data_IF_947349050942
#
_entry.id   IF_947349050942
#
_cell.length_a   1.000
_cell.length_b   1.000
_cell.length_c   1.000
_cell.angle_alpha   90.00
_cell.angle_beta   90.00
_cell.angle_gamma   90.00
#
_symmetry.space_group_name_H-M   'P 1'
#
loop_
_entity.id
_entity.type
_entity.pdbx_description
1 polymer ?
#
# COMPACT_ATOMS: atom_id res chain seq x y z
N UNK A 1 -4.39 -2.77 32.55
CA UNK A 1 -3.69 -1.73 32.71
C UNK A 1 -2.32 -2.58 32.19
N UNK A 2 -1.62 -2.61 30.89
CA UNK A 2 -0.46 -2.81 30.79
C UNK A 2 0.50 -1.41 30.54
N UNK A 3 1.31 -1.07 31.12
CA UNK A 3 1.99 -0.05 31.44
C UNK A 3 2.73 0.25 30.19
N UNK A 4 2.97 1.27 29.42
CA UNK A 4 3.71 1.65 28.47
C UNK A 4 5.35 1.95 28.91
N UNK A 5 5.95 0.80 28.76
CA UNK A 5 7.62 1.52 29.29
C UNK A 5 8.10 1.70 28.20
N UNK A 6 8.05 3.26 28.10
CA UNK A 6 8.55 3.92 27.32
C UNK A 6 10.22 3.95 27.22
N UNK A 7 10.44 3.37 25.61
CA UNK A 7 11.24 2.91 25.34
C UNK A 7 12.74 3.64 26.48
N UNK A 8 13.36 2.89 27.25
CA UNK A 8 14.80 3.62 28.25
C UNK A 8 15.62 3.84 27.04
N UNK A 9 15.76 5.19 27.00
CA UNK A 9 16.38 6.08 26.26
C UNK A 9 18.07 6.04 26.50
N UNK A 10 18.41 5.46 27.99
CA UNK A 10 19.09 5.70 28.47
C UNK A 10 20.04 3.86 28.66
N UNK A 11 19.40 2.95 27.72
CA UNK A 11 20.28 2.22 27.35
C UNK A 11 20.81 2.00 26.26
N UNK A 12 20.24 3.08 25.06
CA UNK A 12 21.23 3.05 23.56
C UNK A 12 21.73 4.17 23.92
N UNK A 13 22.49 4.67 24.46
CA UNK A 13 23.91 5.68 24.32
C UNK A 13 25.02 4.94 23.09
N UNK A 14 25.31 5.08 22.77
CA UNK A 14 26.56 4.51 21.81
C UNK A 14 27.80 4.46 23.17
N UNK A 15 27.99 3.18 22.64
CA UNK A 15 29.47 2.93 24.09
C UNK A 15 30.77 2.60 23.42
N UNK A 16 30.27 2.04 21.96
CA UNK A 16 31.81 1.99 21.36
C UNK A 16 32.10 3.08 20.02
N UNK A 17 32.93 2.55 19.47
CA UNK A 17 33.10 3.51 18.05
C UNK A 17 32.20 3.11 17.17
N UNK A 18 32.05 1.54 17.18
CA UNK A 18 31.13 1.23 16.04
C UNK A 18 29.97 2.01 16.40
N UNK A 19 29.11 1.83 17.44
CA UNK A 19 28.04 1.82 17.73
C UNK A 19 27.70 3.58 17.21
N UNK A 20 28.89 4.97 17.23
CA UNK A 20 29.04 6.02 16.86
C UNK A 20 28.71 5.68 15.26
N UNK A 21 29.56 4.90 14.65
CA UNK A 21 29.64 4.96 13.17
C UNK A 21 28.66 4.39 12.32
N UNK A 22 27.82 3.56 13.10
CA UNK A 22 26.44 2.71 12.72
C UNK A 22 25.45 4.20 12.51
N UNK A 23 25.83 5.02 14.10
CA UNK A 23 24.88 6.29 14.15
C UNK A 23 24.40 7.25 12.88
N UNK A 24 25.73 7.33 13.09
CA UNK A 24 26.47 8.50 11.76
C UNK A 24 25.58 7.96 10.05
N UNK A 25 25.97 6.59 9.78
CA UNK A 25 25.92 5.91 8.66
C UNK A 25 24.04 5.85 8.62
N UNK A 26 23.35 5.35 9.77
CA UNK A 26 21.96 5.69 9.74
C UNK A 26 21.54 7.19 9.71
N UNK A 27 22.12 7.68 10.73
CA UNK A 27 21.35 9.86 9.90
C UNK A 27 22.30 10.51 8.76
N UNK A 28 23.21 10.03 8.09
CA UNK A 28 23.12 10.17 6.82
C UNK A 28 22.53 9.48 5.82
N UNK A 29 21.77 7.99 5.96
CA UNK A 29 20.58 7.41 5.33
C UNK A 29 19.65 8.24 5.58
N UNK A 30 19.25 8.81 6.69
CA UNK A 30 18.11 9.65 6.98
C UNK A 30 18.20 10.56 6.70
N UNK A 31 18.83 11.16 6.31
CA UNK A 31 19.14 12.81 5.45
C UNK A 31 18.84 12.66 4.04
N UNK A 32 19.62 11.67 4.10
CA UNK A 32 19.75 11.55 2.12
C UNK A 32 18.06 10.57 1.42
N UNK A 33 17.53 9.83 2.62
CA UNK A 33 16.20 10.06 2.01
C UNK A 33 14.93 10.96 2.10
N UNK A 34 15.39 11.82 3.17
CA UNK A 34 15.06 13.09 3.55
C UNK A 34 14.61 14.29 2.05
N UNK A 35 15.87 14.28 1.45
CA UNK A 35 15.90 15.21 1.12
C UNK A 35 15.15 15.38 -0.39
N UNK A 36 14.59 14.31 -1.01
CA UNK A 36 13.48 14.89 -2.07
C UNK A 36 11.80 15.34 -1.50
N UNK A 37 11.79 14.90 -0.38
CA UNK A 37 10.51 15.20 0.66
C UNK A 37 10.90 16.61 0.74
N UNK A 38 12.22 17.04 1.19
CA UNK A 38 12.29 18.74 1.54
C UNK A 38 12.13 19.29 0.27
N UNK A 39 12.86 18.74 -0.89
CA UNK A 39 12.48 19.27 -2.07
C UNK A 39 11.25 19.69 -2.71
N UNK A 40 10.67 18.72 -2.41
CA UNK A 40 9.07 18.86 -3.11
C UNK A 40 8.38 19.69 -2.21
N UNK A 41 8.59 19.82 -1.03
CA UNK A 41 7.61 20.66 0.36
C UNK A 41 8.06 22.27 -0.20
N UNK A 42 9.54 22.65 -0.14
CA UNK A 42 10.16 23.60 -0.20
C UNK A 42 9.95 24.14 -1.42
N UNK A 43 9.88 23.27 -2.63
CA UNK A 43 9.45 23.86 -4.04
C UNK A 43 8.01 23.97 -4.09
N UNK A 44 6.85 23.07 -3.76
CA UNK A 44 5.85 23.88 -3.63
C UNK A 44 5.35 25.17 -2.88
N UNK A 45 6.19 25.74 -1.86
CA UNK A 45 5.95 26.82 -1.08
C UNK A 45 6.15 27.97 -1.85
N UNK A 46 6.94 27.64 -3.34
CA UNK A 46 7.79 28.97 -4.26
C UNK A 46 6.60 29.16 -4.68
N UNK A 47 6.94 30.44 -5.44
CA UNK A 47 6.36 30.93 -6.27
C UNK A 47 6.62 30.40 -7.99
N UNK A 48 6.06 30.08 -8.61
CA UNK A 48 6.05 29.40 -9.76
C UNK A 48 6.94 30.03 -10.50
N UNK A 49 7.46 31.42 -10.98
CA UNK A 49 8.79 32.14 -11.31
C UNK A 49 10.12 31.87 -10.48
N UNK A 50 10.17 31.75 -8.96
CA UNK A 50 11.18 31.41 -8.68
C UNK A 50 11.72 29.58 -8.40
N UNK A 51 10.87 28.93 -9.38
CA UNK A 51 11.31 27.91 -9.75
C UNK A 51 12.19 27.51 -10.50
N UNK A 52 13.77 27.15 -9.76
CA UNK A 52 14.83 26.27 -11.51
C UNK A 52 15.31 25.41 -10.63
N UNK A 53 15.96 24.75 -11.43
CA UNK A 53 16.94 23.75 -11.04
C UNK A 53 18.35 24.24 -9.82
N UNK A 54 18.59 25.57 -10.07
CA UNK A 54 19.61 26.49 -9.72
C UNK A 54 19.05 26.43 -7.95
N UNK A 55 17.50 27.13 -7.92
CA UNK A 55 16.89 27.57 -6.76
C UNK A 55 16.69 26.18 -5.98
N UNK A 56 16.20 25.27 -6.08
CA UNK A 56 15.83 24.16 -5.81
C UNK A 56 15.61 23.63 -4.12
N UNK A 57 17.26 23.73 -3.81
CA UNK A 57 17.56 23.58 -2.53
C UNK A 57 17.03 24.54 -1.81
N UNK A 58 17.36 25.99 -1.93
CA UNK A 58 17.08 27.04 -1.45
C UNK A 58 15.47 27.19 -0.49
N UNK A 59 15.56 27.67 0.42
CA UNK A 59 14.29 28.23 1.30
C UNK A 59 13.42 28.89 0.44
N UNK A 60 12.37 29.14 0.25
CA UNK A 60 11.76 29.98 -0.63
C UNK A 60 12.00 31.58 0.25
N UNK A 61 12.46 32.64 -0.53
CA UNK A 61 12.06 34.06 -0.22
C UNK A 61 11.17 34.70 0.19
N UNK A 62 9.77 34.17 -0.39
CA UNK A 62 8.88 34.54 -0.15
C UNK A 62 7.72 33.22 -0.02
N UNK A 63 7.35 32.54 0.94
CA UNK A 63 6.30 31.50 1.81
C UNK A 63 5.46 31.51 0.76
N UNK A 64 4.33 31.20 -0.33
CA UNK A 64 3.21 31.58 -0.80
C UNK A 64 2.96 29.93 -0.71
N UNK A 65 1.57 30.01 0.06
CA UNK A 65 0.75 28.53 0.02
C UNK A 65 -0.21 28.32 -1.80
N UNK A 66 0.03 29.47 -2.87
CA UNK A 66 -0.49 29.10 -3.86
C UNK A 66 -0.49 27.71 -4.68
N UNK A 67 0.75 26.85 -4.35
CA UNK A 67 1.16 25.40 -5.16
C UNK A 67 0.20 24.21 -4.75
N UNK A 68 0.07 24.53 -3.47
CA UNK A 68 -1.12 23.73 -2.88
C UNK A 68 -2.44 24.20 -2.55
N UNK A 69 -2.76 24.82 -2.75
CA UNK A 69 -4.15 25.55 -2.84
C UNK A 69 -4.53 24.67 -4.49
N UNK A 70 -3.61 25.26 -5.61
CA UNK A 70 -3.90 25.10 -6.79
C UNK A 70 -3.79 23.65 -7.30
N UNK A 71 -2.57 23.09 -6.54
CA UNK A 71 -2.66 21.30 -6.80
C UNK A 71 -4.00 20.77 -6.15
N UNK A 72 -4.68 21.39 -5.20
CA UNK A 72 -5.29 20.64 -4.30
C UNK A 72 -6.57 20.94 -5.05
N UNK A 73 -7.01 21.84 -5.58
CA UNK A 73 -8.56 22.71 -6.41
C UNK A 73 -8.14 21.35 -7.68
N UNK A 74 -6.96 21.09 -8.31
CA UNK A 74 -6.87 20.01 -9.63
C UNK A 74 -7.30 18.76 -9.24
N UNK A 75 -6.72 18.40 -7.81
CA UNK A 75 -6.24 17.23 -7.44
C UNK A 75 -7.47 16.50 -6.80
N UNK A 76 -8.29 17.42 -6.40
CA UNK A 76 -9.67 16.94 -5.21
C UNK A 76 -10.29 15.77 -5.56
N UNK A 77 -11.04 16.11 -6.95
CA UNK A 77 -11.78 14.80 -7.36
C UNK A 77 -11.28 14.03 -7.92
N UNK A 78 -10.41 13.85 -8.26
CA UNK A 78 -9.22 12.49 -8.47
C UNK A 78 -8.88 11.75 -7.22
N UNK A 79 -8.50 12.13 -5.94
CA UNK A 79 -8.29 11.83 -4.84
C UNK A 79 -9.79 10.81 -3.86
N UNK A 80 -11.15 11.81 -4.78
CA UNK A 80 -12.66 10.70 -4.51
C UNK A 80 -12.06 9.46 -5.00
N UNK A 81 -11.86 9.36 -6.05
CA UNK A 81 -11.83 8.48 -7.44
C UNK A 81 -10.55 7.46 -7.06
N UNK A 82 -9.66 8.00 -6.18
CA UNK A 82 -8.71 6.77 -5.76
C UNK A 82 -9.13 6.53 -4.30
N UNK A 83 -9.96 7.01 -3.47
CA UNK A 83 -10.41 6.32 -2.60
C UNK A 83 -11.43 5.57 -2.43
N UNK A 84 -12.50 5.86 -3.72
CA UNK A 84 -13.24 4.60 -4.34
C UNK A 84 -12.73 3.45 -4.91
N UNK A 85 -11.86 3.47 -5.50
CA UNK A 85 -10.49 2.53 -5.97
C UNK A 85 -10.19 1.93 -5.24
N UNK A 86 -9.60 2.00 -4.00
CA UNK A 86 -8.27 1.70 -3.20
C UNK A 86 -8.95 1.00 -2.20
N UNK A 87 -10.36 1.57 -1.56
CA UNK A 87 -10.74 1.28 -0.33
C UNK A 87 -11.95 -0.34 -0.66
N UNK A 88 -12.54 -0.19 -1.68
CA UNK A 88 -13.03 -1.48 -2.00
C UNK A 88 -11.69 -2.67 -2.74
N UNK A 89 -10.61 -2.58 -3.44
CA UNK A 89 -9.65 -3.14 -3.88
C UNK A 89 -9.06 -3.90 -2.99
N UNK A 90 -8.84 -2.98 -1.86
CA UNK A 90 -8.20 -3.85 -0.49
C UNK A 90 -9.22 -4.58 0.27
N UNK A 91 -10.10 -3.99 0.33
CA UNK A 91 -11.18 -4.63 1.64
C UNK A 91 -11.47 -5.92 0.75
N UNK A 92 -11.91 -6.34 -0.67
CA UNK A 92 -12.13 -7.54 -1.40
C UNK A 92 -11.08 -8.72 -1.02
N UNK A 93 -9.75 -7.96 -1.84
CA UNK A 93 -8.66 -8.55 -1.85
C UNK A 93 -8.07 -9.18 -0.26
N UNK A 94 -8.42 -8.99 0.83
CA UNK A 94 -8.00 -8.74 2.01
C UNK A 94 -8.78 -10.11 2.78
N UNK A 95 -10.30 -10.03 2.11
CA UNK A 95 -11.19 -11.12 2.16
C UNK A 95 -10.92 -12.30 1.52
N UNK A 96 -11.04 -11.98 0.15
CA UNK A 96 -10.82 -13.14 -0.41
C UNK A 96 -9.34 -13.57 -0.04
N UNK A 97 -8.34 -12.51 0.00
CA UNK A 97 -7.26 -13.72 0.18
C UNK A 97 -6.58 -14.05 1.83
N UNK A 98 -7.78 -13.88 2.70
CA UNK A 98 -8.00 -14.55 4.33
C UNK A 98 -8.51 -15.80 3.86
N UNK A 99 -9.58 -15.69 3.24
CA UNK A 99 -10.13 -17.41 2.88
C UNK A 99 -9.51 -18.09 2.29
N UNK A 100 -8.69 -17.59 1.13
CA UNK A 100 -7.98 -18.43 0.70
C UNK A 100 -6.69 -19.11 1.05
N UNK A 101 -6.18 -18.15 2.57
CA UNK A 101 -5.27 -18.50 3.19
C UNK A 101 -5.62 -19.07 4.35
N UNK A 102 -6.55 -19.53 4.73
CA UNK A 102 -7.47 -20.39 6.02
C UNK A 102 -7.46 -21.60 5.02
N UNK A 103 -7.51 -21.59 4.00
CA UNK A 103 -8.31 -22.65 2.90
C UNK A 103 -6.52 -23.55 3.15
N UNK A 104 -5.73 -22.87 2.29
CA UNK A 104 -4.17 -23.69 1.91
C UNK A 104 -3.79 -23.79 3.43
N UNK A 105 -3.84 -23.07 4.44
CA UNK A 105 -2.92 -23.28 5.59
C UNK A 105 -3.72 -24.72 6.54
N UNK A 106 -4.98 -24.95 6.46
CA UNK A 106 -5.64 -25.37 7.43
C UNK A 106 -6.09 -26.71 6.81
N UNK A 107 -6.83 -26.99 5.60
CA UNK A 107 -7.23 -27.58 4.67
C UNK A 107 -6.44 -28.38 3.81
N UNK A 108 -6.47 -29.99 4.46
CA UNK A 108 -5.30 -30.64 3.83
C UNK A 108 -6.04 -31.40 2.07
N UNK A 109 -6.21 -30.76 1.35
CA UNK A 109 -6.87 -31.93 0.31
C UNK A 109 -5.87 -32.09 -0.67
N UNK A 110 -6.01 -32.93 -1.73
CA UNK A 110 -5.09 -33.30 -3.21
C UNK A 110 -4.76 -32.29 -3.82
N UNK A 111 -3.60 -32.00 -3.87
CA UNK A 111 -3.20 -30.96 -5.26
C UNK A 111 -3.29 -29.37 -4.12
N UNK A 112 -3.44 -29.39 -2.93
CA UNK A 112 -3.43 -27.74 -2.39
C UNK A 112 -2.39 -27.02 -2.89
N UNK A 113 -1.22 -27.61 -2.20
CA UNK A 113 -0.03 -26.86 -2.34
C UNK A 113 0.52 -26.59 -4.23
N UNK A 114 0.15 -27.66 -4.82
CA UNK A 114 0.45 -27.07 -5.90
C UNK A 114 -0.81 -26.10 -6.34
N UNK A 115 -1.99 -26.19 -6.26
CA UNK A 115 -2.87 -24.39 -6.66
C UNK A 115 -2.21 -23.64 -5.75
N UNK A 116 -1.65 -23.97 -4.61
CA UNK A 116 -1.26 -22.43 -3.90
C UNK A 116 0.00 -22.09 -4.72
N UNK A 117 1.16 -23.23 -4.98
CA UNK A 117 2.18 -22.32 -6.03
C UNK A 117 1.49 -22.24 -7.25
N UNK A 118 0.79 -22.18 -7.55
CA UNK A 118 0.48 -21.40 -9.48
C UNK A 118 -0.53 -20.69 -9.04
N UNK A 119 -1.22 -20.11 -8.09
CA UNK A 119 -1.61 -18.99 -7.71
C UNK A 119 -0.61 -18.02 -7.12
N UNK A 120 0.49 -18.37 -6.34
CA UNK A 120 1.68 -17.17 -6.35
C UNK A 120 2.19 -16.75 -7.73
N UNK A 121 2.35 -18.05 -8.34
CA UNK A 121 3.36 -17.93 -9.45
C UNK A 121 2.93 -17.00 -10.39
N UNK A 122 1.31 -16.76 -10.30
CA UNK A 122 1.18 -15.87 -10.98
C UNK A 122 1.50 -14.11 -10.54
N UNK A 123 2.21 -14.05 -9.39
CA UNK A 123 2.62 -12.97 -9.25
C UNK A 123 3.75 -12.24 -9.94
N UNK A 124 4.77 -13.36 -10.31
CA UNK A 124 5.68 -13.21 -10.88
C UNK A 124 5.73 -13.27 -12.86
N UNK A 125 4.07 -12.99 -13.73
CA UNK A 125 3.72 -12.63 -14.43
C UNK A 125 4.07 -10.89 -14.92
N UNK A 126 4.87 -10.45 -15.72
CA UNK A 126 4.81 -9.17 -16.03
C UNK A 126 3.37 -8.29 -16.11
N UNK A 127 2.98 -7.79 -15.55
CA UNK A 127 1.23 -6.95 -15.65
C UNK A 127 1.65 -6.30 -17.02
N UNK A 128 2.19 -5.74 -17.51
CA UNK A 128 2.34 -4.97 -18.65
C UNK A 128 2.70 -5.88 -19.72
N UNK A 129 2.62 -7.36 -19.85
CA UNK A 129 2.42 -7.95 -21.00
C UNK A 129 1.44 -8.41 -21.14
N UNK A 130 0.55 -8.19 -20.35
CA UNK A 130 -1.17 -8.54 -20.36
C UNK A 130 -2.10 -7.79 -20.67
N UNK A 131 -1.78 -6.31 -20.40
CA UNK A 131 -2.48 -5.45 -20.51
C UNK A 131 -3.63 -5.02 -21.64
N UNK A 132 -3.09 -5.88 -22.80
CA UNK A 132 -3.92 -5.65 -24.03
C UNK A 132 -5.13 -6.81 -23.65
N UNK A 133 -4.50 -8.39 -23.38
CA UNK A 133 -5.80 -9.00 -23.78
C UNK A 133 -6.76 -9.06 -22.48
N UNK A 134 -5.64 -7.73 -21.10
CA UNK A 134 -7.16 -7.30 -19.83
C UNK A 134 -7.86 -6.61 -20.39
N UNK A 135 -7.41 -5.83 -21.10
CA UNK A 135 -8.44 -4.63 -21.83
C UNK A 135 -9.56 -4.95 -22.40
N UNK A 136 -9.46 -5.97 -23.77
CA UNK A 136 -10.27 -6.88 -24.45
C UNK A 136 -11.28 -7.73 -23.59
N UNK A 137 -10.58 -8.21 -22.51
CA UNK A 137 -11.66 -8.65 -21.45
C UNK A 137 -12.85 -8.02 -20.61
N UNK A 138 -12.12 -6.78 -20.43
CA UNK A 138 -12.77 -5.33 -19.51
C UNK A 138 -13.72 -5.26 -20.46
N UNK A 139 -13.26 -5.07 -21.59
CA UNK A 139 -14.34 -4.74 -22.76
C UNK A 139 -15.75 -5.70 -22.97
N UNK A 140 -15.59 -7.19 -23.24
CA UNK A 140 -16.60 -8.09 -23.49
C UNK A 140 -17.13 -7.89 -22.08
N UNK A 141 -16.46 -7.92 -20.66
CA UNK A 141 -17.66 -7.55 -19.93
C UNK A 141 -18.16 -6.46 -19.05
N UNK A 142 -18.08 -5.35 -20.17
CA UNK A 142 -18.57 -4.18 -20.19
C UNK A 142 -17.43 -3.04 -19.06
N UNK A 143 -16.76 -3.77 -18.28
CA UNK A 143 -16.44 -2.89 -16.91
C UNK A 143 -14.89 -1.99 -17.83
N UNK A 144 -14.44 -1.79 -19.04
CA UNK A 144 -13.15 -1.21 -19.55
C UNK A 144 -14.27 0.44 -19.14
N UNK A 145 -12.79 1.06 -19.11
CA UNK A 145 -13.42 2.50 -18.68
C UNK A 145 -14.08 2.68 -17.15
N UNK A 146 -14.61 2.02 -16.42
CA UNK A 146 -15.21 2.25 -15.18
C UNK A 146 -14.23 2.01 -13.57
N UNK A 147 -14.41 2.87 -12.94
CA UNK A 147 -13.70 2.35 -11.67
C UNK A 147 -14.16 0.65 -10.99
N UNK A 148 -15.57 0.26 -11.02
CA UNK A 148 -15.20 -1.12 -10.67
C UNK A 148 -14.42 -2.19 -11.60
N UNK A 149 -13.93 -1.76 -12.68
CA UNK A 149 -13.37 -2.79 -13.55
C UNK A 149 -12.10 -2.49 -12.94
N UNK A 150 -11.58 -1.44 -12.50
CA UNK A 150 -10.28 -1.37 -12.37
C UNK A 150 -9.98 -1.73 -10.80
N UNK A 151 -11.28 -1.71 -10.05
CA UNK A 151 -11.18 -2.52 -8.78
C UNK A 151 -11.37 -4.05 -8.61
N UNK A 152 -11.80 -4.64 -9.57
CA UNK A 152 -12.00 -6.04 -10.34
C UNK A 152 -10.26 -6.50 -10.70
N UNK A 153 -9.77 -5.50 -11.58
CA UNK A 153 -7.98 -5.52 -11.70
C UNK A 153 -7.05 -6.04 -10.25
N UNK A 154 -7.38 -4.81 -9.70
CA UNK A 154 -6.72 -4.98 -8.26
C UNK A 154 -6.84 -6.06 -7.54
N UNK A 155 -8.56 -6.43 -7.56
CA UNK A 155 -8.50 -7.71 -6.55
C UNK A 155 -7.79 -8.69 -6.89
N UNK A 156 -7.81 -9.14 -8.16
CA UNK A 156 -7.48 -10.31 -8.65
C UNK A 156 -5.80 -10.36 -8.75
N UNK A 157 -5.42 -9.11 -9.04
CA UNK A 157 -3.90 -9.13 -8.95
C UNK A 157 -3.12 -9.16 -7.24
N UNK A 158 -4.26 -8.66 -5.87
CA UNK A 158 -3.85 -8.66 -5.07
C UNK A 158 -4.05 -10.13 -4.36
N UNK A 159 -4.90 -10.54 -4.96
CA UNK A 159 -5.05 -12.16 -4.12
C UNK A 159 -3.80 -13.13 -3.87
N UNK A 160 -2.91 -13.08 -5.19
CA UNK A 160 -2.04 -14.18 -4.65
C UNK A 160 -0.88 -13.39 -3.28
N UNK A 161 -0.55 -12.18 -2.97
CA UNK A 161 0.01 -11.85 -2.04
C UNK A 161 -0.80 -11.70 -0.88
N UNK A 162 -1.75 -11.37 -0.92
CA UNK A 162 -3.07 -11.71 -0.05
C UNK A 162 -2.98 -12.78 0.81
N UNK A 163 -3.51 -13.95 -0.08
CA UNK A 163 -3.31 -15.44 0.31
C UNK A 163 -2.25 -15.78 0.95
N UNK A 164 -1.04 -15.41 0.32
CA UNK A 164 0.64 -16.07 0.57
C UNK A 164 0.38 -15.45 2.59
N UNK A 165 0.24 -14.28 2.64
CA UNK A 165 0.40 -13.28 4.00
C UNK A 165 -0.74 -13.97 4.78
N UNK A 166 -1.93 -14.42 4.38
CA UNK A 166 -2.72 -14.91 5.46
C UNK A 166 -2.47 -15.98 5.85
N UNK A 167 -2.21 -17.11 4.51
CA UNK A 167 -1.12 -18.36 4.56
C UNK A 167 -0.26 -18.77 5.53
N UNK A 168 0.41 -18.05 5.61
CA UNK A 168 1.61 -17.75 6.07
C UNK A 168 1.26 -17.82 8.35
N UNK A 169 0.33 -16.72 8.07
CA UNK A 169 -0.03 -16.60 9.48
C UNK A 169 -0.94 -17.23 9.59
N UNK A 170 -1.80 -17.73 9.21
CA UNK A 170 -3.15 -19.18 10.12
C UNK A 170 -1.93 -20.20 9.79
N UNK A 171 -1.30 -20.67 9.44
CA UNK A 171 -0.09 -21.82 9.91
C UNK A 171 0.54 -21.52 10.55
N UNK A 172 0.70 -20.57 11.75
CA UNK A 172 1.17 -20.17 12.87
C UNK A 172 0.04 -20.14 14.11
N UNK A 173 -0.75 -20.43 13.70
CA UNK A 173 -2.38 -20.83 14.47
C UNK A 173 -2.30 -22.04 14.79
N UNK A 174 -2.77 -22.72 16.25
CA UNK A 174 -2.46 -23.99 16.56
C UNK A 174 -3.61 -24.88 15.74
N UNK A 175 -3.52 -25.81 15.11
CA UNK A 175 -4.50 -26.70 14.57
C UNK A 175 -5.71 -27.52 15.92
N UNK A 176 -5.70 -27.06 16.63
CA UNK A 176 -6.34 -27.71 18.04
C UNK A 176 -7.66 -26.67 17.86
N UNK A 177 -7.34 -25.73 17.93
CA UNK A 177 -8.57 -24.92 17.83
C UNK A 177 -9.48 -24.81 16.59
N UNK A 178 -8.94 -25.20 15.10
CA UNK A 178 -9.87 -26.02 14.49
C UNK A 178 -10.12 -27.51 14.81
N UNK A 179 -10.15 -28.46 15.37
CA UNK A 179 -10.39 -29.38 16.25
C UNK A 179 -11.29 -28.92 17.13
N UNK A 180 -11.25 -28.24 17.82
CA UNK A 180 -12.06 -27.94 18.95
C UNK A 180 -13.48 -27.32 18.62
N UNK A 181 -13.17 -26.62 17.33
CA UNK A 181 -14.37 -25.81 16.65
C UNK A 181 -15.28 -27.07 15.65
N UNK A 182 -14.39 -27.88 15.63
CA UNK A 182 -15.32 -29.07 14.48
C UNK A 182 -16.14 -30.23 15.89
N UNK A 183 -15.27 -30.48 16.52
CA UNK A 183 -15.95 -31.33 18.00
C UNK A 183 -17.54 -30.62 18.46
N UNK A 184 -17.60 -28.64 18.19
CA UNK A 184 -18.41 -27.95 18.66
C UNK A 184 -19.42 -28.18 17.55
N UNK A 185 -19.21 -28.98 16.35
CA UNK A 185 -20.10 -28.83 15.26
C UNK A 185 -19.64 -28.27 13.76
N UNK A 186 -18.77 -26.93 14.50
CA UNK A 186 -18.66 -25.90 13.58
C UNK A 186 -18.51 -26.63 12.10
N UNK A 187 -18.86 -26.13 10.96
CA UNK A 187 -18.47 -26.46 9.40
C UNK A 187 -16.53 -25.28 9.25
N UNK A 188 -16.46 -26.01 8.17
CA UNK A 188 -15.62 -25.02 7.29
C UNK A 188 -15.65 -23.39 7.43
N UNK A 189 -16.87 -23.27 6.88
CA UNK A 189 -17.20 -21.41 6.91
C UNK A 189 -17.56 -20.78 8.62
N UNK A 190 -18.24 -21.63 9.20
CA UNK A 190 -18.25 -21.53 10.69
C UNK A 190 -16.67 -21.17 11.60
N UNK A 191 -16.56 -21.94 10.96
CA UNK A 191 -14.93 -22.04 11.68
C UNK A 191 -14.18 -20.84 11.28
N UNK A 192 -14.48 -20.16 10.09
CA UNK A 192 -13.48 -19.36 9.51
C UNK A 192 -13.87 -17.84 10.30
N UNK A 193 -15.27 -17.81 9.88
CA UNK A 193 -16.06 -17.00 10.90
C UNK A 193 -15.92 -16.37 12.07
N UNK A 194 -16.24 -17.34 12.98
CA UNK A 194 -16.13 -17.18 14.32
C UNK A 194 -15.19 -17.10 15.37
N UNK A 195 -14.09 -18.21 14.71
CA UNK A 195 -12.85 -18.50 15.21
C UNK A 195 -11.40 -17.90 14.78
N UNK A 196 -10.97 -18.30 13.19
CA UNK A 196 -10.03 -17.82 12.32
C UNK A 196 -9.64 -16.20 11.87
N UNK A 197 -10.53 -15.60 11.79
CA UNK A 197 -11.21 -14.42 11.60
C UNK A 197 -10.67 -13.47 12.58
N UNK A 198 -11.46 -13.30 13.79
CA UNK A 198 -10.73 -13.02 14.69
C UNK A 198 -9.55 -12.67 14.52
N UNK A 199 -9.00 -14.13 15.48
CA UNK A 199 -7.74 -14.42 14.92
C UNK A 199 -6.79 -13.35 14.96
N UNK A 200 -7.01 -13.66 13.28
CA UNK A 200 -6.27 -12.68 12.01
C UNK A 200 -6.26 -11.11 11.85
N UNK A 201 -7.34 -11.05 13.11
CA UNK A 201 -7.24 -9.09 13.02
C UNK A 201 -5.64 -8.95 12.81
N UNK A 202 -4.93 -9.19 12.82
CA UNK A 202 -3.47 -8.40 12.90
C UNK A 202 -2.79 -8.48 11.83
N UNK A 203 -3.25 -9.68 10.85
CA UNK A 203 -2.38 -10.18 9.71
C UNK A 203 -3.75 -8.90 8.61
N UNK A 204 -4.59 -8.70 8.90
CA UNK A 204 -5.84 -7.90 7.91
C UNK A 204 -5.03 -6.60 8.56
N UNK A 205 -4.09 -5.78 8.91
CA UNK A 205 -4.19 -5.01 9.21
C UNK A 205 -2.10 -4.49 8.48
N UNK A 206 -1.43 -5.80 8.39
CA UNK A 206 -0.29 -5.58 7.23
C UNK A 206 -0.81 -6.00 5.78
N UNK A 207 -2.00 -6.97 5.62
CA UNK A 207 -2.28 -7.15 4.44
C UNK A 207 -3.11 -5.92 3.97
N UNK A 208 -3.90 -4.88 4.59
CA UNK A 208 -4.56 -3.79 4.39
C UNK A 208 -3.54 -2.77 4.23
N UNK A 209 -2.22 -2.35 5.08
CA UNK A 209 -1.48 -1.36 4.65
C UNK A 209 -0.79 -1.90 3.29
N UNK A 210 -0.76 -3.09 2.89
CA UNK A 210 0.13 -3.22 1.83
C UNK A 210 -0.50 -3.33 0.28
N UNK A 211 -1.57 -3.57 0.48
CA UNK A 211 -2.85 -3.34 -0.51
C UNK A 211 -3.01 -2.25 -0.91
N UNK A 212 -3.27 -1.64 0.73
CA UNK A 212 -3.66 0.07 0.35
C UNK A 212 -2.79 0.65 -0.62
N UNK A 213 -1.47 0.84 -0.20
CA UNK A 213 -0.29 0.99 -0.71
C UNK A 213 -0.10 0.97 -2.26
N UNK A 214 -0.09 -0.63 -2.37
CA UNK A 214 -0.31 -0.69 -3.62
C UNK A 214 -1.38 -0.17 -4.53
N UNK A 215 -2.17 -0.56 -4.24
CA UNK A 215 -3.35 0.14 -4.85
C UNK A 215 -3.71 1.64 -5.13
N UNK A 216 -3.19 2.40 -4.56
CA UNK A 216 -3.16 3.82 -4.04
C UNK A 216 -2.05 4.37 -4.96
N UNK A 217 -0.84 3.82 -5.19
CA UNK A 217 0.06 4.45 -5.99
C UNK A 217 0.48 3.70 -7.11
N UNK A 218 -0.82 2.97 -7.33
CA UNK A 218 -1.19 2.31 -8.94
C UNK A 218 -1.14 3.79 -10.06
N UNK A 219 -0.18 3.13 -11.10
CA UNK A 219 -0.29 4.36 -12.51
C UNK A 219 -0.77 3.80 -13.69
N UNK A 220 -0.32 2.51 -13.80
CA UNK A 220 -0.08 2.22 -15.28
C UNK A 220 -1.65 1.15 -15.27
N UNK A 221 -2.11 0.65 -13.98
CA UNK A 221 -3.82 0.05 -14.44
C UNK A 221 -4.37 1.38 -14.82
N UNK A 222 -4.47 2.31 -14.15
CA UNK A 222 -5.36 3.41 -13.85
C UNK A 222 -5.55 4.27 -15.32
N UNK A 223 -3.73 4.42 -15.96
CA UNK A 223 -4.08 5.14 -17.18
C UNK A 223 -4.09 4.33 -18.39
N UNK A 224 -4.55 3.28 -17.94
CA UNK A 224 -4.75 2.34 -19.50
C UNK A 224 -6.07 2.05 -19.63
N UNK A 225 -6.55 1.85 -17.95
CA UNK A 225 -8.11 0.92 -17.84
C UNK A 225 -8.92 2.07 -17.94
N UNK A 226 -8.70 3.60 -17.03
CA UNK A 226 -9.80 4.74 -17.29
C UNK A 226 -9.08 5.58 -18.18
N UNK A 227 -9.51 5.96 -19.16
CA UNK A 227 -9.62 6.87 -20.54
C UNK A 227 -10.26 8.20 -20.18
N UNK A 228 -10.93 8.49 -18.84
CA UNK A 228 -11.82 9.27 -19.05
C UNK A 228 -10.57 10.38 -18.08
N UNK A 229 -10.52 11.22 -17.98
CA UNK A 229 -9.41 12.08 -16.57
C UNK A 229 -10.42 12.87 -15.64
N UNK A 230 -11.67 12.20 -15.65
CA UNK A 230 -12.86 12.56 -14.34
C UNK A 230 -12.54 11.52 -13.72
N UNK A 231 -12.49 10.07 -14.18
CA UNK A 231 -12.88 9.03 -13.29
C UNK A 231 -11.18 8.33 -13.30
N UNK A 232 -9.92 9.05 -13.61
CA UNK A 232 -8.74 8.34 -13.42
C UNK A 232 -8.44 8.99 -11.65
N UNK A 233 -7.32 7.89 -10.99
CA UNK A 233 -7.38 8.26 -9.83
C UNK A 233 -6.28 9.23 -9.93
N UNK A 234 -5.49 9.23 -8.22
CA UNK A 234 -4.75 10.99 -8.72
C UNK A 234 -3.19 10.71 -8.84
N UNK A 235 -3.08 9.39 -8.79
CA UNK A 235 -1.53 9.53 -9.14
C UNK A 235 -1.84 9.81 -11.09
N UNK A 236 -2.64 9.55 -11.72
CA UNK A 236 -2.70 9.68 -13.13
C UNK A 236 -3.17 11.13 -13.02
N UNK A 237 -3.94 11.77 -12.44
CA UNK A 237 -4.16 13.24 -12.27
C UNK A 237 -2.65 13.87 -12.20
N UNK A 238 -1.92 13.57 -10.57
CA UNK A 238 -0.73 14.19 -10.70
C UNK A 238 0.24 13.62 -11.92
N UNK A 239 0.29 13.27 -12.57
CA UNK A 239 1.11 13.21 -13.82
C UNK A 239 0.57 14.29 -14.87
N UNK A 240 -0.31 14.16 -14.89
CA UNK A 240 -1.47 14.81 -15.91
C UNK A 240 -0.93 16.73 -15.69
N UNK A 241 -0.67 16.95 -14.45
CA UNK A 241 -0.41 18.15 -13.71
C UNK A 241 1.18 18.82 -14.41
N UNK A 242 1.85 17.94 -14.78
CA UNK A 242 3.01 17.91 -15.74
C UNK A 242 2.88 19.25 -17.08
N UNK A 243 1.78 18.71 -17.83
CA UNK A 243 1.71 19.36 -18.91
C UNK A 243 2.07 19.29 -20.34
N UNK A 244 1.88 19.59 -20.83
CA UNK A 244 2.79 19.70 -22.50
C UNK A 244 3.89 20.91 -22.96
N UNK A 245 3.16 22.00 -22.86
CA UNK A 245 3.95 23.22 -23.08
C UNK A 245 4.85 23.87 -22.17
N UNK A 246 3.87 23.96 -20.71
CA UNK A 246 4.77 24.92 -19.55
C UNK A 246 3.88 23.92 -18.19
N UNK A 247 5.03 23.73 -17.34
CA UNK A 247 5.04 22.63 -16.28
C UNK A 247 4.96 24.12 -14.65
N UNK A 248 4.37 23.89 -14.21
CA UNK A 248 4.40 24.90 -12.64
C UNK A 248 4.55 23.68 -11.63
N UNK A 249 6.42 24.05 -11.86
CA UNK A 249 6.91 22.93 -10.85
C UNK A 249 6.24 22.95 -9.21
N UNK A 250 5.75 24.05 -8.83
CA UNK A 250 5.64 24.37 -7.52
C UNK A 250 4.02 23.83 -7.22
N UNK A 251 3.50 23.54 -8.12
CA UNK A 251 1.84 23.14 -8.48
C UNK A 251 2.08 21.61 -8.59
N UNK A 252 3.17 21.16 -9.05
CA UNK A 252 3.18 19.24 -9.28
C UNK A 252 3.80 18.89 -7.89
N UNK A 253 5.05 19.64 -7.48
CA UNK A 253 5.41 19.30 -6.06
C UNK A 253 4.45 19.22 -4.86
N UNK A 254 3.72 20.39 -4.64
CA UNK A 254 2.88 20.44 -3.84
C UNK A 254 1.57 19.28 -3.86
N UNK A 255 1.26 19.21 -5.57
CA UNK A 255 0.56 17.83 -5.52
C UNK A 255 1.19 16.45 -5.39
N UNK A 256 2.25 16.04 -5.30
CA UNK A 256 3.15 14.92 -5.22
C UNK A 256 3.33 14.78 -3.37
N UNK A 257 3.34 15.94 -2.69
CA UNK A 257 2.90 15.80 -1.26
C UNK A 257 1.38 15.49 -0.99
N UNK A 258 0.77 15.99 -1.97
CA UNK A 258 -0.74 15.78 -1.23
C UNK A 258 -1.07 14.19 -1.12
N UNK A 259 -0.68 14.03 -2.73
CA UNK A 259 -0.83 12.50 -3.19
C UNK A 259 0.26 11.62 -2.16
N UNK A 260 0.96 12.21 -1.66
CA UNK A 260 1.79 10.32 -0.57
C UNK A 260 1.03 10.74 0.52
N UNK A 261 0.29 12.30 0.96
CA UNK A 261 -0.05 11.99 2.53
C UNK A 261 -0.86 10.77 3.24
N UNK A 262 -1.87 9.93 2.41
CA UNK A 262 -2.30 9.16 3.24
C UNK A 262 -1.64 7.62 2.71
N UNK A 263 -0.94 7.47 1.82
CA UNK A 263 0.09 6.66 2.11
C UNK A 263 0.88 6.54 3.23
N UNK A 264 1.50 7.90 3.40
CA UNK A 264 2.24 8.66 4.99
C UNK A 264 1.55 7.83 6.14
N UNK A 265 0.42 8.57 6.20
CA UNK A 265 -0.24 8.43 7.10
C UNK A 265 -0.80 7.27 7.83
N UNK A 266 -1.21 6.17 6.99
CA UNK A 266 -1.07 4.98 7.23
C UNK A 266 0.00 3.89 7.21
N UNK A 267 1.04 4.42 7.01
CA UNK A 267 2.53 3.68 7.73
C UNK A 267 2.75 4.52 9.07
N UNK A 268 2.45 5.65 9.39
CA UNK A 268 2.70 6.27 10.60
C UNK A 268 1.87 5.89 11.51
N UNK A 269 0.45 5.49 11.29
CA UNK A 269 -0.60 5.19 11.80
C UNK A 269 -0.52 3.65 12.56
N UNK A 270 -0.41 2.79 11.58
CA UNK A 270 -0.06 1.59 11.46
C UNK A 270 0.90 0.92 11.34
N UNK A 271 2.13 1.40 10.69
CA UNK A 271 3.84 0.90 10.99
C UNK A 271 4.41 -0.18 12.08
N UNK A 272 3.87 0.28 12.89
CA UNK A 272 3.82 -0.22 14.40
C UNK A 272 3.32 -2.25 14.06
N UNK A 273 2.29 -1.73 13.67
CA UNK A 273 1.58 -3.39 13.85
C UNK A 273 2.16 -4.22 12.56
N UNK A 274 2.49 -3.40 11.14
CA UNK A 274 3.22 -3.83 10.57
C UNK A 274 4.60 -4.84 10.68
N UNK A 275 5.40 -4.30 11.09
CA UNK A 275 6.90 -4.28 12.36
C UNK A 275 6.65 -5.55 12.49
N UNK A 276 5.36 -5.54 14.06
CA UNK A 276 5.18 -6.77 14.62
C UNK A 276 4.89 -7.69 13.65
N UNK A 277 3.56 -7.34 12.67
CA UNK A 277 3.75 -8.94 11.80
C UNK A 277 4.82 -9.72 11.07
N UNK A 278 5.47 -8.31 10.55
CA UNK A 278 6.21 -9.52 9.94
C UNK A 278 7.17 -10.00 10.84
N UNK A 279 7.54 -9.61 12.00
CA UNK A 279 8.65 -10.55 12.63
C UNK A 279 8.04 -11.59 13.82
N UNK A 280 6.69 -11.37 13.79
CA UNK A 280 5.69 -12.87 14.20
C UNK A 280 6.13 -13.86 13.29
N UNK A 281 6.27 -13.73 11.49
CA UNK A 281 6.43 -14.57 11.45
C UNK A 281 7.96 -15.47 10.54
N UNK A 282 9.12 -14.26 11.41
CA UNK A 282 10.22 -14.56 11.64
C UNK A 282 10.51 -15.22 12.84
N UNK A 283 10.57 -15.80 13.61
CA UNK A 283 10.67 -16.03 14.68
C UNK A 283 10.48 -17.64 15.09
N UNK A 284 11.09 -18.15 14.37
CA UNK A 284 11.29 -19.90 14.37
C UNK A 284 12.51 -19.92 14.97
N UNK A 285 13.21 -19.74 16.42
CA UNK A 285 14.07 -20.40 17.09
C UNK A 285 13.36 -21.20 17.95
#
# INVERSE_FOLDING_TARGET
MMGFSLFNFRQSLPRTIWDWLILIFLLFCTIFFLMPIYVMVVTGLKQSQNVSLSTMWNLPVQLTGGGFMEAWRRLYPNLGNSLQLTIPATIFSSILGAVNGYIFAKWKFRGANTLFALLVFGMFIPYQSILIPLIQFLEQIKLYGTVPGLVLVHVIYGLPICSLIFRNFFANIPDELVEAARIDGAGVVRTFWLVMLPLALPAFVVVGIFQFTNVWNDFLFGVTILPNPSSQPVTVALNNLSGTFSVDWNVVMAGAVIVALPTALIYILLGRFFVRGLLAGSVKG
#
